data_IF_049757854520
#
_entry.id   IF_049757854520
#
_cell.length_a   1.000
_cell.length_b   1.000
_cell.length_c   1.000
_cell.angle_alpha   90.00
_cell.angle_beta   90.00
_cell.angle_gamma   90.00
#
_symmetry.space_group_name_H-M   'P 1'
#
loop_
_entity.id
_entity.type
_entity.pdbx_description
1 polymer ?
#
# COMPACT_ATOMS: atom_id res chain seq x y z
N UNK A 1 4.68 -18.06 -6.52
CA UNK A 1 5.97 -17.10 -6.30
C UNK A 1 6.46 -16.97 -4.67
N UNK A 2 7.96 -17.57 -4.80
CA UNK A 2 8.45 -17.33 -3.84
C UNK A 2 9.77 -16.02 -3.38
N UNK A 3 8.58 -15.18 -2.61
CA UNK A 3 9.45 -13.95 -2.29
C UNK A 3 9.99 -14.45 -0.97
N UNK A 4 11.84 -14.08 -0.89
CA UNK A 4 12.42 -13.84 0.41
C UNK A 4 13.44 -12.73 0.65
N UNK A 5 12.85 -12.23 2.49
CA UNK A 5 13.53 -10.90 2.59
C UNK A 5 14.47 -11.53 3.67
N UNK A 6 15.28 -10.75 3.82
CA UNK A 6 16.56 -10.81 4.54
C UNK A 6 17.00 -9.50 5.36
N UNK A 7 16.79 -9.05 6.58
CA UNK A 7 17.22 -8.31 7.02
C UNK A 7 18.38 -8.36 8.02
N UNK A 8 19.61 -7.35 7.39
CA UNK A 8 20.65 -7.52 8.16
C UNK A 8 21.26 -5.96 9.10
N UNK A 9 21.56 -5.90 9.97
CA UNK A 9 21.75 -4.62 10.89
C UNK A 9 23.09 -5.05 11.88
N UNK A 10 24.07 -4.51 11.58
CA UNK A 10 25.44 -4.26 12.46
C UNK A 10 25.27 -4.45 13.98
N UNK A 11 25.71 -5.30 15.17
CA UNK A 11 25.84 -6.00 16.04
C UNK A 11 26.31 -4.68 16.57
N UNK A 12 25.81 -3.70 17.43
CA UNK A 12 26.09 -2.37 18.21
C UNK A 12 26.40 -3.39 19.35
N UNK A 13 27.72 -3.22 20.55
CA UNK A 13 28.19 -3.24 21.34
C UNK A 13 28.91 -1.84 22.43
N UNK A 14 27.50 -1.11 22.10
CA UNK A 14 27.78 -0.37 23.39
C UNK A 14 27.22 -0.72 24.67
N UNK A 15 27.91 0.01 25.96
CA UNK A 15 27.35 -0.51 27.28
C UNK A 15 25.63 -0.54 27.62
N UNK A 16 25.35 0.26 26.95
CA UNK A 16 23.75 0.15 26.76
C UNK A 16 22.80 -1.09 26.18
N UNK A 17 23.33 -1.22 24.79
CA UNK A 17 23.11 -2.61 24.08
C UNK A 17 23.61 -3.30 24.63
N UNK A 18 24.79 -4.07 25.27
CA UNK A 18 25.05 -4.97 25.84
C UNK A 18 24.73 -5.12 27.41
N UNK A 19 23.68 -4.09 28.21
CA UNK A 19 23.16 -4.04 29.26
C UNK A 19 21.99 -4.97 28.58
N UNK A 20 21.04 -4.61 27.76
CA UNK A 20 19.79 -4.61 27.21
C UNK A 20 19.97 -6.33 26.91
N UNK A 21 20.74 -6.59 26.35
CA UNK A 21 21.16 -8.47 26.11
C UNK A 21 21.01 -9.12 27.06
N UNK A 22 21.97 -8.47 28.09
CA UNK A 22 21.84 -9.39 29.40
C UNK A 22 20.84 -9.01 30.28
N UNK A 23 20.10 -8.34 30.51
CA UNK A 23 18.97 -7.83 31.17
C UNK A 23 17.88 -8.69 30.63
N UNK A 24 17.70 -8.92 29.50
CA UNK A 24 16.43 -9.61 28.69
C UNK A 24 16.73 -11.00 27.61
N UNK A 25 18.18 -11.22 27.52
CA UNK A 25 18.18 -12.63 27.55
C UNK A 25 18.75 -12.39 25.80
N UNK A 26 18.74 -11.28 25.56
CA UNK A 26 18.38 -11.18 23.91
C UNK A 26 20.01 -11.32 23.26
N UNK A 27 19.79 -12.39 22.51
CA UNK A 27 21.47 -12.83 21.62
C UNK A 27 21.65 -12.05 20.86
N UNK A 28 20.77 -11.51 20.05
CA UNK A 28 21.02 -10.85 18.65
C UNK A 28 19.66 -10.42 18.06
N UNK A 29 19.19 -8.94 18.02
CA UNK A 29 18.01 -8.36 17.36
C UNK A 29 18.67 -7.74 15.66
N UNK A 30 19.39 -8.60 15.15
CA UNK A 30 20.06 -8.01 13.99
C UNK A 30 19.80 -8.54 12.39
N UNK A 31 19.67 -9.88 12.94
CA UNK A 31 18.91 -10.92 11.83
C UNK A 31 17.63 -11.37 11.53
N UNK A 32 16.86 -10.49 10.60
CA UNK A 32 15.42 -11.02 10.45
C UNK A 32 15.42 -11.89 8.93
N UNK A 33 14.88 -13.09 8.71
CA UNK A 33 14.47 -14.06 7.55
C UNK A 33 13.20 -13.93 7.47
N UNK A 34 12.65 -13.91 6.62
CA UNK A 34 10.96 -14.07 6.17
C UNK A 34 11.17 -14.86 4.83
N UNK A 35 10.44 -15.90 3.79
CA UNK A 35 9.82 -16.60 3.16
C UNK A 35 8.18 -16.24 3.26
N UNK A 36 7.50 -15.87 1.76
CA UNK A 36 6.30 -15.52 1.75
C UNK A 36 6.62 -16.40 0.51
N UNK A 37 5.35 -17.12 0.16
CA UNK A 37 4.90 -17.76 -1.30
C UNK A 37 3.78 -17.54 -1.00
N UNK A 38 3.79 -16.47 -2.40
CA UNK A 38 2.45 -15.71 -3.21
C UNK A 38 1.56 -16.08 -4.17
N UNK A 39 0.31 -16.30 -4.01
CA UNK A 39 -0.16 -17.26 -5.36
C UNK A 39 -0.40 -15.96 -6.60
N UNK A 40 0.99 -15.66 -7.34
CA UNK A 40 0.93 -14.52 -8.21
C UNK A 40 1.00 -15.43 -9.47
N UNK A 41 1.83 -16.68 -9.52
CA UNK A 41 2.19 -17.80 -10.92
C UNK A 41 0.84 -18.22 -11.29
N UNK A 42 0.60 -17.97 -12.56
CA UNK A 42 -0.54 -18.71 -12.80
C UNK A 42 -1.85 -18.38 -13.02
N UNK A 43 -2.29 -17.02 -12.47
CA UNK A 43 -3.34 -16.58 -12.41
C UNK A 43 -3.22 -15.16 -12.76
N UNK A 44 -4.56 -15.41 -13.57
CA UNK A 44 -4.71 -14.00 -14.42
C UNK A 44 -5.39 -12.86 -12.97
N UNK A 45 -4.91 -11.99 -12.34
CA UNK A 45 -5.02 -11.33 -11.23
C UNK A 45 -5.17 -9.91 -11.91
N UNK A 46 -5.71 -8.79 -10.89
CA UNK A 46 -5.40 -7.73 -10.87
C UNK A 46 -5.17 -7.05 -10.02
N UNK A 47 -6.20 -7.27 -8.49
CA UNK A 47 -5.66 -6.66 -7.29
C UNK A 47 -5.45 -8.13 -6.07
N UNK A 48 -3.95 -7.64 -5.86
CA UNK A 48 -3.72 -8.81 -4.53
C UNK A 48 -3.75 -8.16 -3.36
N UNK A 49 -3.67 -8.54 -2.20
CA UNK A 49 -3.29 -8.07 -1.10
C UNK A 49 -2.82 -8.88 -0.35
N UNK A 50 -1.79 -8.08 0.31
CA UNK A 50 -1.08 -8.51 1.97
C UNK A 50 -1.45 -7.72 2.85
N UNK A 51 -2.24 -8.89 4.02
CA UNK A 51 -2.62 -7.98 5.48
C UNK A 51 -1.38 -8.62 6.68
N UNK A 52 -1.42 -7.69 7.88
CA UNK A 52 -0.45 -8.44 8.86
C UNK A 52 -1.15 -7.03 9.89
N UNK A 53 -0.22 -7.65 10.80
CA UNK A 53 0.13 -6.52 11.92
C UNK A 53 0.91 -5.32 11.61
N UNK A 54 1.02 -4.31 12.23
CA UNK A 54 2.34 -3.63 12.29
C UNK A 54 3.89 -3.91 12.58
N UNK A 55 4.84 -4.11 11.39
CA UNK A 55 5.98 -4.55 11.74
C UNK A 55 5.71 -6.25 11.28
N UNK A 56 4.94 -6.88 10.63
CA UNK A 56 4.76 -8.00 10.16
C UNK A 56 5.55 -8.68 8.82
N UNK A 57 6.22 -7.53 8.60
CA UNK A 57 7.39 -7.31 7.14
C UNK A 57 6.05 -7.32 5.66
N UNK A 58 5.06 -6.87 6.01
CA UNK A 58 4.26 -6.57 4.81
C UNK A 58 4.96 -5.65 3.88
N UNK A 59 5.82 -4.45 4.22
CA UNK A 59 6.29 -3.51 2.98
C UNK A 59 7.69 -4.03 3.00
N UNK A 60 8.48 -5.03 3.57
CA UNK A 60 9.67 -5.56 2.32
C UNK A 60 9.61 -6.98 2.26
N UNK A 61 8.08 -7.72 2.12
CA UNK A 61 7.66 -8.63 0.96
C UNK A 61 6.76 -7.78 -0.49
N UNK A 62 6.19 -6.61 0.18
CA UNK A 62 5.70 -5.58 -1.14
C UNK A 62 6.63 -5.27 -2.19
N UNK A 63 7.66 -4.81 -1.81
CA UNK A 63 8.86 -4.34 -1.95
C UNK A 63 9.76 -5.21 -3.07
N UNK A 64 9.63 -6.54 -2.69
CA UNK A 64 10.59 -7.38 -3.66
C UNK A 64 9.36 -8.53 -4.45
N UNK A 65 8.21 -8.01 -4.97
CA UNK A 65 7.16 -8.82 -5.72
C UNK A 65 7.28 -7.80 -6.71
N UNK A 66 7.36 -6.84 -7.17
CA UNK A 66 7.72 -6.46 -8.60
C UNK A 66 9.05 -6.10 -8.78
N UNK A 67 10.13 -6.12 -7.75
CA UNK A 67 11.25 -5.31 -8.14
C UNK A 67 11.31 -3.63 -8.02
N UNK A 68 10.34 -3.14 -8.09
CA UNK A 68 9.58 -1.43 -8.68
C UNK A 68 9.91 -0.63 -6.98
N UNK A 69 9.96 0.65 -7.06
CA UNK A 69 9.60 1.10 -6.11
C UNK A 69 8.31 1.68 -5.47
N UNK A 70 7.59 1.61 -3.98
CA UNK A 70 6.55 1.57 -3.72
C UNK A 70 5.77 3.01 -4.12
N UNK A 71 4.50 2.47 -4.43
CA UNK A 71 3.75 3.87 -5.04
C UNK A 71 3.31 4.43 -4.16
N UNK A 72 3.36 5.61 -3.88
CA UNK A 72 2.86 6.44 -2.99
C UNK A 72 1.79 7.38 -3.50
N UNK A 73 0.39 7.31 -2.54
CA UNK A 73 -0.38 8.18 -3.01
C UNK A 73 -0.16 9.35 -2.60
N UNK A 74 0.57 9.39 -1.50
CA UNK A 74 0.67 10.62 -1.02
C UNK A 74 1.91 11.68 -1.23
N UNK A 75 3.01 11.35 -1.97
CA UNK A 75 4.21 11.86 -2.59
C UNK A 75 3.95 12.23 -3.75
N UNK A 76 4.87 13.51 -4.79
CA UNK A 76 5.16 14.31 -5.76
C UNK A 76 3.63 15.35 -6.18
N UNK A 77 2.78 15.92 -5.03
CA UNK A 77 2.26 16.79 -5.38
C UNK A 77 2.56 17.65 -5.23
N UNK A 78 2.49 18.98 -6.07
CA UNK A 78 3.09 20.18 -6.34
C UNK A 78 1.65 21.14 -5.73
N UNK A 79 2.31 21.95 -3.97
CA UNK A 79 1.31 22.45 -3.34
C UNK A 79 1.15 23.82 -3.91
N UNK A 80 1.70 23.77 -5.06
CA UNK A 80 0.97 25.12 -5.44
C UNK A 80 0.04 25.53 -6.51
N UNK A 81 -0.54 23.98 -6.98
CA UNK A 81 -1.47 23.77 -7.87
C UNK A 81 -2.64 23.19 -7.37
N UNK A 82 -4.09 23.29 -8.16
CA UNK A 82 -5.03 22.69 -7.62
C UNK A 82 -4.67 20.66 -7.84
N UNK A 83 -5.29 20.18 -7.13
CA UNK A 83 -5.04 17.98 -7.67
C UNK A 83 -5.34 18.30 -9.18
N UNK A 84 -6.54 18.74 -9.55
CA UNK A 84 -6.86 18.54 -11.08
C UNK A 84 -5.86 18.42 -11.55
N UNK A 85 -4.94 19.36 -11.71
CA UNK A 85 -3.57 19.97 -12.27
C UNK A 85 -2.39 19.17 -11.90
N UNK A 86 -2.43 18.46 -11.27
CA UNK A 86 -1.38 17.86 -10.82
C UNK A 86 -1.53 16.11 -10.92
N UNK A 87 -2.82 15.09 -11.12
CA UNK A 87 -3.20 14.02 -11.91
C UNK A 87 -2.95 14.28 -13.05
N UNK A 88 -2.33 13.49 -13.90
CA UNK A 88 -2.01 12.91 -15.28
C UNK A 88 -2.30 14.57 -16.11
N UNK A 89 -0.96 15.72 -15.92
CA UNK A 89 -0.85 17.21 -16.33
C UNK A 89 -0.65 17.20 -17.70
N UNK A 90 -0.75 16.36 -18.71
CA UNK A 90 -0.33 15.96 -19.60
C UNK A 90 -1.95 15.01 -20.23
N UNK A 91 -2.61 14.64 -19.43
CA UNK A 91 -3.94 13.66 -19.80
C UNK A 91 -5.14 14.61 -20.29
N UNK A 92 -6.34 13.46 -20.25
CA UNK A 92 -7.66 14.08 -20.81
C UNK A 92 -8.15 14.47 -19.66
N UNK A 93 -8.66 15.90 -19.64
CA UNK A 93 -9.58 16.38 -18.62
C UNK A 93 -10.45 15.52 -18.38
N UNK A 94 -11.26 14.63 -19.18
CA UNK A 94 -12.16 14.21 -18.88
C UNK A 94 -11.96 13.19 -17.86
N UNK A 95 -10.79 12.27 -18.09
CA UNK A 95 -9.96 10.65 -17.82
C UNK A 95 -9.74 11.33 -16.00
N UNK A 96 -8.82 12.69 -16.08
CA UNK A 96 -8.92 12.97 -14.34
C UNK A 96 -10.00 13.33 -13.82
N UNK A 97 -11.19 14.18 -14.51
CA UNK A 97 -12.36 14.34 -13.29
C UNK A 97 -13.64 13.13 -13.27
N UNK A 98 -13.35 12.08 -14.47
CA UNK A 98 -13.60 11.01 -14.32
C UNK A 98 -13.58 9.89 -13.28
N UNK A 99 -11.64 9.98 -12.93
CA UNK A 99 -11.21 9.04 -12.17
C UNK A 99 -11.46 10.01 -10.22
N UNK A 100 -11.48 11.06 -10.70
CA UNK A 100 -12.05 11.75 -9.11
C UNK A 100 -13.16 11.02 -8.85
N UNK A 101 -14.37 11.22 -9.61
CA UNK A 101 -16.10 10.93 -9.25
C UNK A 101 -15.58 9.38 -8.86
N UNK A 102 -15.05 8.36 -9.77
CA UNK A 102 -15.35 7.19 -9.70
C UNK A 102 -14.47 6.91 -8.17
N UNK A 103 -13.29 6.99 -7.79
CA UNK A 103 -13.01 7.10 -6.80
C UNK A 103 -13.87 7.32 -5.43
N UNK A 104 -14.51 8.22 -5.40
CA UNK A 104 -15.64 8.73 -4.40
C UNK A 104 -15.47 10.21 -3.96
N UNK A 105 -14.25 10.67 -4.48
CA UNK A 105 -14.25 12.42 -4.49
C UNK A 105 -14.99 13.09 -5.31
N UNK A 106 -16.57 13.15 -5.35
CA UNK A 106 -17.20 14.04 -6.42
C UNK A 106 -17.54 15.28 -5.72
N UNK A 107 -16.56 15.72 -4.85
CA UNK A 107 -16.88 17.19 -4.22
C UNK A 107 -15.53 18.06 -5.36
N UNK A 108 -16.57 18.80 -6.35
CA UNK A 108 -15.89 19.50 -7.39
C UNK A 108 -14.61 20.57 -6.18
N UNK A 109 -15.02 21.35 -5.43
CA UNK A 109 -14.87 22.73 -4.52
C UNK A 109 -13.20 21.72 -4.05
N UNK A 110 -13.08 20.50 -3.43
CA UNK A 110 -11.97 20.43 -4.00
C UNK A 110 -11.18 19.63 -4.60
N UNK A 111 -11.18 19.47 -6.21
CA UNK A 111 -10.49 19.60 -6.30
C UNK A 111 -9.66 20.82 -7.06
N UNK A 112 -10.08 21.98 -6.78
CA UNK A 112 -9.69 22.99 -7.43
C UNK A 112 -8.52 23.68 -5.95
N UNK A 113 -8.77 23.04 -4.86
CA UNK A 113 -7.42 23.11 -3.95
C UNK A 113 -5.96 22.40 -4.27
N UNK A 114 -5.12 22.65 -3.26
CA UNK A 114 -3.89 21.99 -3.49
C UNK A 114 -3.55 20.84 -2.46
N UNK A 115 -2.97 19.59 -3.04
CA UNK A 115 -3.01 18.65 -2.04
C UNK A 115 -2.87 18.55 -0.17
N UNK A 116 -1.62 19.87 -0.16
CA UNK A 116 -1.56 19.64 1.20
C UNK A 116 -2.82 20.24 1.99
N UNK A 117 -3.46 21.04 1.57
CA UNK A 117 -4.97 21.79 2.31
C UNK A 117 -6.20 20.84 2.69
N UNK A 118 -5.93 19.35 1.38
CA UNK A 118 -7.36 18.45 1.59
C UNK A 118 -7.15 17.78 3.03
N UNK A 119 -8.46 17.20 3.60
CA UNK A 119 -8.69 16.28 4.68
C UNK A 119 -8.16 15.37 4.02
N UNK A 120 -7.44 14.33 5.02
CA UNK A 120 -6.84 12.55 5.11
C UNK A 120 -7.67 11.71 3.85
N UNK A 121 -9.27 11.80 3.82
CA UNK A 121 -9.75 10.98 3.38
C UNK A 121 -9.96 11.92 1.58
N UNK A 122 -9.80 13.24 1.64
CA UNK A 122 -9.63 13.47 0.16
C UNK A 122 -8.60 13.50 -0.50
N UNK A 123 -7.39 13.56 0.60
CA UNK A 123 -5.80 12.89 0.52
C UNK A 123 -5.58 11.68 -0.59
N UNK A 124 -6.50 10.56 0.29
CA UNK A 124 -6.46 9.47 -0.16
C UNK A 124 -7.29 9.08 -1.57
N UNK A 125 -8.45 9.77 -1.57
CA UNK A 125 -9.02 9.40 -2.60
C UNK A 125 -8.50 10.24 -3.91
N UNK A 126 -7.62 11.85 -3.77
CA UNK A 126 -6.59 12.39 -4.65
C UNK A 126 -5.55 11.10 -4.96
N UNK A 127 -5.16 10.47 -4.36
CA UNK A 127 -4.30 9.76 -4.43
C UNK A 127 -4.51 8.84 -5.36
N UNK A 128 -5.62 7.64 -5.11
CA UNK A 128 -5.94 7.12 -5.52
C UNK A 128 -6.53 6.94 -7.00
N UNK A 129 -6.99 8.22 -7.06
CA UNK A 129 -7.72 8.80 -8.47
C UNK A 129 -5.99 8.56 -9.57
N UNK A 130 -5.45 9.28 -9.08
CA UNK A 130 -3.93 9.56 -9.90
C UNK A 130 -3.44 8.20 -10.06
N UNK A 131 -3.82 7.23 -8.91
CA UNK A 131 -3.17 6.00 -9.55
C UNK A 131 -3.77 5.15 -10.69
N UNK A 132 -5.14 5.56 -10.84
CA UNK A 132 -6.08 4.92 -11.80
C UNK A 132 -5.81 5.27 -12.55
N UNK A 133 -5.10 7.02 -13.09
CA UNK A 133 -5.42 8.00 -14.28
C UNK A 133 -3.88 7.62 -15.25
N UNK A 134 -2.85 7.38 -13.99
CA UNK A 134 -1.24 6.97 -14.79
C UNK A 134 -1.05 5.43 -14.76
N UNK A 135 -1.81 4.74 -14.09
CA UNK A 135 -2.20 2.91 -13.98
C UNK A 135 -1.24 2.40 -14.85
N UNK A 136 -0.33 2.56 -14.06
CA UNK A 136 1.01 1.54 -13.98
C UNK A 136 0.81 -0.03 -14.27
N UNK A 137 1.40 -0.69 -15.06
CA UNK A 137 1.28 -2.36 -15.10
C UNK A 137 1.70 -2.63 -13.69
N UNK A 138 2.22 -2.37 -13.33
CA UNK A 138 2.50 -2.79 -11.79
C UNK A 138 2.74 -2.16 -10.61
N UNK A 139 1.91 -2.37 -9.71
CA UNK A 139 1.49 -1.27 -8.41
C UNK A 139 2.33 -1.83 -7.10
N UNK A 140 2.70 -1.34 -5.87
CA UNK A 140 2.77 -1.77 -4.89
C UNK A 140 2.32 -0.54 -4.12
N UNK A 141 1.34 -0.81 -3.23
CA UNK A 141 0.75 0.23 -2.53
C UNK A 141 0.57 0.35 -1.28
N UNK A 142 1.73 0.90 -0.25
CA UNK A 142 2.16 0.78 0.92
C UNK A 142 0.68 1.36 1.97
N UNK A 143 0.65 0.78 3.29
CA UNK A 143 -0.29 1.62 4.30
C UNK A 143 -1.76 1.81 3.97
N UNK A 144 -2.14 0.89 3.02
CA UNK A 144 -3.64 1.11 2.39
C UNK A 144 -4.48 1.03 3.41
N UNK A 145 -5.78 2.44 3.35
CA UNK A 145 -6.31 2.86 4.44
C UNK A 145 -6.14 2.95 5.92
N UNK A 146 -4.65 3.14 5.86
CA UNK A 146 -4.47 3.02 7.64
C UNK A 146 -4.64 4.76 8.12
N UNK A 147 -4.35 5.52 7.43
CA UNK A 147 -4.61 7.22 7.88
C UNK A 147 -6.10 7.67 8.25
N UNK A 148 -7.05 6.94 7.33
CA UNK A 148 -8.34 7.43 7.54
C UNK A 148 -9.54 6.79 7.93
N UNK A 149 -10.60 7.26 7.89
CA UNK A 149 -11.97 7.00 8.69
C UNK A 149 -12.44 5.13 8.08
N UNK A 150 -12.73 4.55 8.62
CA UNK A 150 -13.06 3.18 8.28
C UNK A 150 -14.50 3.53 7.31
N UNK A 151 -15.31 4.17 7.68
CA UNK A 151 -16.56 4.73 6.31
C UNK A 151 -15.92 5.51 5.27
N UNK A 152 -14.56 6.17 5.23
CA UNK A 152 -14.30 6.89 3.85
C UNK A 152 -13.46 5.52 3.34
N UNK A 153 -12.84 4.58 4.33
CA UNK A 153 -11.95 3.45 3.55
C UNK A 153 -12.31 2.08 2.43
N UNK A 154 -14.20 2.17 3.24
CA UNK A 154 -15.14 1.30 2.90
C UNK A 154 -15.08 1.55 1.37
N UNK A 155 -15.75 2.76 1.64
CA UNK A 155 -15.87 3.81 -0.14
C UNK A 155 -15.18 3.76 -0.99
N UNK A 156 -13.71 4.05 -0.61
CA UNK A 156 -12.65 4.30 -1.45
C UNK A 156 -12.28 3.06 -2.25
N UNK A 157 -12.09 1.73 -0.85
CA UNK A 157 -11.70 1.01 -1.72
C UNK A 157 -12.74 -0.06 -2.60
N UNK A 158 -13.86 0.20 -1.90
CA UNK A 158 -15.07 -1.12 -2.96
C UNK A 158 -14.79 0.22 -4.31
N UNK A 159 -14.80 1.38 -4.47
CA UNK A 159 -14.56 2.00 -5.63
C UNK A 159 -13.60 2.63 -6.46
N UNK A 160 -12.25 2.28 -5.80
CA UNK A 160 -11.26 1.93 -6.53
C UNK A 160 -10.87 0.81 -7.10
N UNK A 161 -11.24 -0.52 -6.51
CA UNK A 161 -11.10 -2.08 -6.90
C UNK A 161 -12.73 -2.14 -8.09
N UNK A 162 -13.29 -1.45 -8.22
CA UNK A 162 -14.69 -1.76 -8.98
C UNK A 162 -13.91 -0.93 -10.81
N UNK A 163 -12.76 0.43 -9.93
CA UNK A 163 -12.97 1.06 -11.24
C UNK A 163 -10.81 0.58 -12.01
N UNK A 164 -10.10 -0.24 -10.92
CA UNK A 164 -8.91 -0.51 -11.04
C UNK A 164 -9.45 -1.97 -12.27
N UNK A 165 -9.83 -2.67 -12.09
CA UNK A 165 -10.80 -3.95 -13.09
C UNK A 165 -10.85 -3.28 -13.97
N UNK A 166 -11.39 -2.17 -14.75
CA UNK A 166 -11.70 -1.71 -16.10
C UNK A 166 -10.41 -1.85 -16.90
N UNK A 167 -9.35 -1.84 -16.24
CA UNK A 167 -8.11 -1.75 -17.41
C UNK A 167 -6.89 -3.21 -16.80
N UNK A 168 -5.77 -2.67 -17.09
CA UNK A 168 -4.75 -3.94 -17.29
C UNK A 168 -3.59 -4.14 -16.58
N UNK A 169 -3.65 -3.09 -15.40
CA UNK A 169 -2.62 -3.12 -14.63
C UNK A 169 -2.93 -3.61 -13.38
N UNK A 170 -1.75 -4.62 -12.38
CA UNK A 170 -1.91 -5.00 -11.67
C UNK A 170 -1.24 -4.20 -10.49
N UNK A 171 -2.38 -4.31 -8.99
CA UNK A 171 -1.77 -3.50 -7.87
C UNK A 171 -1.41 -5.11 -6.05
N UNK A 172 -1.09 -4.48 -5.92
CA UNK A 172 -0.84 -5.21 -4.39
C UNK A 172 -0.70 -4.07 -3.73
N UNK A 173 -1.83 -4.70 -2.54
CA UNK A 173 -2.36 -3.45 -1.91
C UNK A 173 -1.70 -4.02 -0.50
N UNK A 174 -1.32 -3.22 0.35
CA UNK A 174 -0.23 -3.73 1.65
C UNK A 174 -1.52 -2.95 3.16
N UNK A 175 -1.45 -3.88 3.74
CA UNK A 175 -3.00 -2.96 4.82
C UNK A 175 -2.64 -4.10 6.07
N UNK A 176 -2.68 -3.10 7.24
CA UNK A 176 -3.11 -3.35 8.22
C UNK A 176 -4.12 -3.71 9.08
N UNK A 177 -5.54 -3.71 7.98
CA UNK A 177 -6.51 -3.86 8.31
C UNK A 177 -7.32 -4.90 7.48
N UNK A 178 -8.24 -5.76 8.04
CA UNK A 178 -8.65 -7.51 7.66
C UNK A 178 -9.83 -6.98 6.94
N UNK A 179 -11.03 -6.12 7.47
CA UNK A 179 -12.09 -5.61 7.03
C UNK A 179 -11.95 -5.33 5.42
N UNK A 180 -10.72 -4.22 4.89
CA UNK A 180 -10.87 -3.92 3.58
C UNK A 180 -11.07 -5.31 2.55
N UNK A 181 -10.89 -6.52 3.09
CA UNK A 181 -10.58 -7.43 1.91
C UNK A 181 -12.35 -7.80 1.77
N UNK A 182 -13.19 -7.71 2.39
CA UNK A 182 -14.49 -7.40 1.96
C UNK A 182 -15.35 -6.52 1.01
N UNK A 183 -14.37 -5.31 0.96
CA UNK A 183 -14.44 -3.71 0.36
C UNK A 183 -13.59 -4.07 -1.05
N UNK A 184 -12.88 -4.88 -1.16
CA UNK A 184 -11.45 -4.83 -2.55
C UNK A 184 -11.65 -5.89 -2.70
N UNK A 185 -12.56 -7.27 -2.15
CA UNK A 185 -12.27 -8.21 -2.98
C UNK A 185 -11.57 -8.77 -3.41
N UNK A 186 -10.12 -8.72 -3.79
CA UNK A 186 -8.75 -8.89 -3.90
C UNK A 186 -9.29 -10.34 -4.05
N UNK A 187 -8.43 -10.67 -5.97
CA UNK A 187 -8.49 -11.90 -6.45
C UNK A 187 -7.28 -13.07 -5.49
N UNK A 188 -6.08 -12.15 -4.96
CA UNK A 188 -5.72 -13.21 -4.11
C UNK A 188 -4.92 -12.33 -2.68
N UNK A 189 -5.23 -13.08 -1.57
CA UNK A 189 -4.87 -12.46 -0.19
C UNK A 189 -3.47 -13.23 0.49
N UNK A 190 -2.57 -12.81 0.55
CA UNK A 190 -1.46 -13.47 1.97
C UNK A 190 -1.57 -12.60 3.05
N UNK A 191 -1.58 -13.63 4.20
CA UNK A 191 -1.70 -12.95 5.57
C UNK A 191 -0.47 -13.14 6.28
N UNK A 192 0.10 -12.22 6.66
CA UNK A 192 1.37 -12.15 7.40
C UNK A 192 1.58 -13.05 8.70
N UNK A 193 0.44 -13.42 9.62
CA UNK A 193 0.15 -13.22 10.48
C UNK A 193 0.40 -15.32 10.63
N UNK A 194 -0.93 -15.84 9.23
CA UNK A 194 -0.80 -17.19 9.49
C UNK A 194 0.15 -18.06 8.88
N UNK A 195 1.39 -17.38 8.21
CA UNK A 195 2.94 -18.13 7.63
C UNK A 195 3.72 -17.78 9.23
N UNK A 196 3.59 -17.69 9.95
CA UNK A 196 4.71 -16.96 11.61
C UNK A 196 4.48 -18.52 12.22
N UNK A 197 3.41 -19.14 12.43
CA UNK A 197 2.94 -20.42 13.59
C UNK A 197 3.80 -21.28 13.37
N UNK A 198 4.54 -21.72 12.40
CA UNK A 198 5.89 -22.84 12.26
C UNK A 198 7.46 -22.44 12.19
N UNK A 199 7.31 -21.45 12.85
CA UNK A 199 8.72 -21.32 13.03
C UNK A 199 9.05 -21.17 14.54
N UNK A 200 8.37 -21.49 15.55
CA UNK A 200 8.41 -21.28 17.04
C UNK A 200 8.38 -22.60 17.38
N UNK A 201 9.42 -24.09 17.23
CA UNK A 201 9.55 -25.15 18.03
C UNK A 201 10.96 -25.41 18.08
#
# INVERSE_FOLDING_TARGET
MIVKVKHHCSDFNSYRAARVKSLFNAENGCDWERSAELPVEGLDWKIGLIVGLSGSGKTSIGSRIFGEPIYDLYAGWDATKPIVDCIAPDGDFNAVTGALSAVGLGDVPAWLRPFPVLSNGEKFRAGLARLVCERPKRAVVDEFTSVIDRQIAKVGAAAFAKTWRKGDGQVVLLSCHYDIIEWLQPDWVYDCLLYTSDAAD
#
